data_IF_698193547764
#
_entry.id   IF_698193547764
#
_cell.length_a   1.000
_cell.length_b   1.000
_cell.length_c   1.000
_cell.angle_alpha   90.00
_cell.angle_beta   90.00
_cell.angle_gamma   90.00
#
_symmetry.space_group_name_H-M   'P 1'
#
loop_
_entity.id
_entity.type
_entity.pdbx_description
1 polymer ?
#
# COMPACT_ATOMS: atom_id res chain seq x y z
N UNK A 1 -24.18 -48.16 -57.18
CA UNK A 1 -24.50 -46.64 -56.46
C UNK A 1 -24.87 -47.27 -54.65
N UNK A 2 -23.91 -46.55 -53.93
CA UNK A 2 -23.74 -44.86 -53.50
C UNK A 2 -22.05 -45.38 -52.91
N UNK A 3 -21.28 -44.79 -53.36
CA UNK A 3 -19.93 -44.40 -52.13
C UNK A 3 -20.19 -43.27 -51.41
N UNK A 4 -20.76 -43.66 -49.61
CA UNK A 4 -20.58 -42.72 -48.89
C UNK A 4 -19.08 -41.85 -48.62
N UNK A 5 -18.85 -40.28 -49.17
CA UNK A 5 -17.92 -40.11 -48.60
C UNK A 5 -18.13 -39.52 -47.28
N UNK A 6 -17.30 -40.11 -46.59
CA UNK A 6 -17.57 -39.27 -44.72
C UNK A 6 -16.81 -38.46 -45.04
N UNK A 7 -17.54 -37.16 -45.00
CA UNK A 7 -16.61 -35.83 -44.53
C UNK A 7 -16.38 -35.54 -43.38
N UNK A 8 -15.33 -35.93 -42.62
CA UNK A 8 -14.55 -35.11 -41.41
C UNK A 8 -14.31 -33.76 -41.49
N UNK A 9 -15.25 -33.07 -40.78
CA UNK A 9 -15.47 -31.68 -40.35
C UNK A 9 -14.77 -31.86 -39.67
N UNK A 10 -13.29 -31.61 -39.30
CA UNK A 10 -12.27 -31.14 -38.87
C UNK A 10 -13.38 -29.40 -38.15
N UNK A 11 -14.05 -29.59 -36.86
CA UNK A 11 -13.74 -27.66 -36.38
C UNK A 11 -12.79 -28.03 -35.57
N UNK A 12 -11.69 -27.08 -36.28
CA UNK A 12 -10.94 -25.88 -35.60
C UNK A 12 -11.54 -25.30 -34.66
N UNK A 13 -11.50 -25.77 -33.76
CA UNK A 13 -11.88 -23.93 -33.05
C UNK A 13 -11.16 -23.38 -32.81
N UNK A 14 -10.62 -22.84 -33.61
CA UNK A 14 -9.52 -21.67 -33.27
C UNK A 14 -9.61 -20.93 -31.92
N UNK A 15 -8.44 -21.46 -31.07
CA UNK A 15 -7.92 -20.85 -29.79
C UNK A 15 -8.21 -19.20 -29.92
N UNK A 16 -8.58 -18.67 -29.89
CA UNK A 16 -8.72 -16.86 -29.65
C UNK A 16 -7.29 -17.06 -28.94
N UNK A 17 -6.18 -16.92 -29.54
CA UNK A 17 -4.95 -16.43 -28.58
C UNK A 17 -4.99 -14.82 -28.05
N UNK A 18 -5.35 -15.00 -26.39
CA UNK A 18 -5.33 -14.37 -25.68
C UNK A 18 -3.75 -13.80 -25.33
N UNK A 19 -3.40 -12.44 -25.28
CA UNK A 19 -1.90 -11.95 -23.97
C UNK A 19 -2.08 -11.57 -23.53
N UNK A 20 -1.83 -11.48 -22.14
CA UNK A 20 -1.75 -10.91 -21.33
C UNK A 20 -0.48 -10.33 -21.12
N UNK A 21 -0.41 -8.51 -21.41
CA UNK A 21 1.18 -7.77 -21.07
C UNK A 21 1.39 -7.08 -19.99
N UNK A 22 2.20 -7.28 -19.23
CA UNK A 22 2.25 -6.63 -18.20
C UNK A 22 3.01 -5.43 -18.13
N UNK A 23 2.62 -3.94 -17.72
CA UNK A 23 3.43 -2.96 -18.36
C UNK A 23 3.32 -2.31 -17.12
N UNK A 24 4.33 -0.91 -17.71
CA UNK A 24 4.52 -0.37 -15.79
C UNK A 24 3.50 1.29 -16.00
N UNK A 25 3.47 1.34 -15.21
CA UNK A 25 2.53 3.20 -14.79
C UNK A 25 3.60 4.39 -14.93
N UNK A 26 3.76 4.91 -15.86
CA UNK A 26 4.74 6.17 -16.17
C UNK A 26 4.35 7.25 -15.28
N UNK A 27 5.38 7.95 -14.99
CA UNK A 27 5.21 9.26 -14.18
C UNK A 27 4.36 9.93 -14.85
N UNK A 28 3.67 10.40 -14.20
CA UNK A 28 2.64 11.63 -14.11
C UNK A 28 1.54 11.47 -15.12
N UNK A 29 1.12 9.64 -15.98
CA UNK A 29 -0.01 9.18 -16.51
C UNK A 29 -1.11 9.37 -15.43
N UNK A 30 -2.14 9.25 -15.92
CA UNK A 30 -3.71 9.36 -15.18
C UNK A 30 -4.49 8.39 -15.56
N UNK A 31 -5.50 8.17 -15.51
CA UNK A 31 -6.60 7.01 -15.96
C UNK A 31 -7.07 7.89 -17.00
N UNK A 32 -7.50 9.06 -16.39
CA UNK A 32 -7.85 9.91 -17.89
C UNK A 32 -7.05 9.85 -19.43
N UNK A 33 -5.82 9.80 -19.22
CA UNK A 33 -4.90 9.71 -20.12
C UNK A 33 -4.63 8.23 -20.82
N UNK A 34 -4.79 7.30 -20.01
CA UNK A 34 -4.65 5.94 -20.27
C UNK A 34 -5.68 5.69 -21.10
N UNK A 35 -7.40 5.99 -20.66
CA UNK A 35 -8.39 5.54 -21.70
C UNK A 35 -8.20 6.09 -22.78
N UNK A 36 -7.96 7.85 -23.21
CA UNK A 36 -7.78 8.40 -24.31
C UNK A 36 -6.80 7.86 -24.84
N UNK A 37 -5.74 7.62 -24.82
CA UNK A 37 -4.71 6.90 -25.33
C UNK A 37 -4.68 5.56 -25.85
N UNK A 38 -5.44 5.10 -25.13
CA UNK A 38 -6.07 3.48 -25.84
C UNK A 38 -7.58 3.18 -26.37
N UNK A 39 -8.14 4.52 -26.41
CA UNK A 39 -9.34 4.51 -27.71
C UNK A 39 -10.39 4.21 -27.01
N UNK A 40 -10.52 3.88 -25.26
CA UNK A 40 -11.66 3.50 -24.47
C UNK A 40 -11.95 4.55 -23.97
N UNK A 41 -13.67 4.49 -23.91
CA UNK A 41 -14.39 5.70 -23.73
C UNK A 41 -14.14 6.62 -22.34
N UNK A 42 -13.56 7.61 -22.33
CA UNK A 42 -13.72 8.88 -21.46
C UNK A 42 -14.78 8.70 -20.75
N UNK A 43 -15.97 8.72 -21.04
CA UNK A 43 -17.31 8.70 -20.02
C UNK A 43 -17.32 7.54 -18.92
N UNK A 44 -16.28 6.67 -19.03
CA UNK A 44 -16.12 5.76 -17.69
C UNK A 44 -15.85 6.56 -16.72
N UNK A 45 -15.00 7.55 -17.11
CA UNK A 45 -14.06 8.31 -15.50
C UNK A 45 -15.07 9.03 -15.28
N UNK A 46 -15.46 9.90 -16.26
CA UNK A 46 -17.03 10.71 -15.44
C UNK A 46 -18.01 10.25 -15.37
N UNK A 47 -18.02 9.26 -15.22
CA UNK A 47 -19.29 8.23 -15.03
C UNK A 47 -19.09 7.85 -13.17
N UNK A 48 -17.81 7.38 -13.02
CA UNK A 48 -17.98 7.55 -11.58
C UNK A 48 -17.95 8.49 -10.80
N UNK A 49 -18.68 7.75 -9.55
CA UNK A 49 -18.95 9.06 -8.54
C UNK A 49 -17.35 9.63 -7.96
N UNK A 50 -17.56 10.78 -7.36
CA UNK A 50 -16.42 11.52 -7.07
C UNK A 50 -15.68 10.46 -6.51
N UNK A 51 -15.83 10.32 -5.58
CA UNK A 51 -15.07 9.48 -4.57
C UNK A 51 -14.41 8.64 -4.74
N UNK A 52 -14.64 7.64 -6.19
CA UNK A 52 -14.15 7.06 -7.01
C UNK A 52 -13.49 7.83 -7.90
N UNK A 53 -13.26 8.80 -8.53
CA UNK A 53 -12.89 9.69 -9.04
C UNK A 53 -11.48 9.61 -8.65
N UNK A 54 -11.49 10.45 -7.59
CA UNK A 54 -10.61 11.14 -6.30
C UNK A 54 -9.69 9.57 -6.17
N UNK A 55 -10.44 8.23 -5.73
CA UNK A 55 -9.21 6.74 -5.75
C UNK A 55 -8.63 6.46 -7.02
N UNK A 56 -9.38 7.13 -7.97
CA UNK A 56 -8.51 6.39 -9.28
C UNK A 56 -7.32 7.51 -9.49
N UNK A 57 -7.05 8.45 -8.40
CA UNK A 57 -6.05 9.21 -8.72
C UNK A 57 -4.62 9.09 -7.80
N UNK A 58 -4.93 7.83 -7.09
CA UNK A 58 -4.31 7.09 -6.57
C UNK A 58 -3.70 6.05 -7.31
N UNK A 59 -3.71 6.11 -8.35
CA UNK A 59 -2.33 5.29 -9.00
C UNK A 59 -0.77 5.54 -8.71
N UNK A 60 0.04 4.70 -8.09
CA UNK A 60 1.30 4.63 -7.92
C UNK A 60 2.02 4.63 -8.92
N UNK A 61 3.17 5.46 -9.23
CA UNK A 61 4.56 5.92 -10.23
C UNK A 61 4.51 4.62 -9.86
N UNK A 62 5.29 4.05 -11.02
CA UNK A 62 6.03 2.58 -11.73
C UNK A 62 5.23 1.37 -11.05
N UNK A 63 3.75 1.37 -10.53
CA UNK A 63 2.94 0.05 -10.49
C UNK A 63 2.60 -0.82 -11.45
N UNK A 64 3.33 -1.58 -11.56
CA UNK A 64 3.00 -3.11 -12.48
C UNK A 64 1.18 -3.17 -12.68
N UNK A 65 0.63 -2.67 -14.28
CA UNK A 65 -0.82 -3.11 -14.50
C UNK A 65 -0.60 -4.16 -15.45
N UNK A 66 -2.03 -4.93 -15.56
CA UNK A 66 -1.90 -6.21 -16.35
C UNK A 66 -2.74 -6.00 -18.05
N UNK A 67 -3.01 -5.99 -18.52
CA UNK A 67 -3.83 -5.67 -19.92
C UNK A 67 -4.00 -7.25 -20.49
N UNK A 68 -5.42 -7.64 -20.82
CA UNK A 68 -5.30 -8.41 -21.92
C UNK A 68 -5.54 -7.77 -22.52
N UNK A 69 -4.85 -8.77 -24.08
CA UNK A 69 -5.31 -8.19 -25.38
C UNK A 69 -6.34 -9.61 -25.87
N UNK A 70 -7.23 -9.26 -27.00
CA UNK A 70 -7.45 -10.34 -28.21
C UNK A 70 -6.16 -10.41 -29.26
N UNK A 71 -6.46 -11.29 -30.34
CA UNK A 71 -5.58 -11.61 -31.62
C UNK A 71 -5.16 -10.55 -32.25
N UNK A 72 -6.07 -9.02 -32.26
CA UNK A 72 -6.54 -8.07 -33.25
C UNK A 72 -5.95 -6.83 -32.29
N UNK A 73 -5.20 -7.30 -31.10
CA UNK A 73 -4.45 -6.26 -30.21
C UNK A 73 -5.86 -5.58 -29.69
N UNK A 74 -6.71 -5.85 -29.69
CA UNK A 74 -7.58 -4.52 -28.78
C UNK A 74 -7.86 -5.25 -27.32
N UNK A 75 -7.93 -4.28 -26.80
CA UNK A 75 -8.12 -4.37 -24.94
C UNK A 75 -8.91 -5.08 -24.75
N UNK A 76 -9.36 -5.93 -24.23
CA UNK A 76 -10.57 -6.99 -23.65
C UNK A 76 -10.57 -6.69 -22.32
N UNK A 77 -9.46 -6.49 -21.27
CA UNK A 77 -9.40 -6.64 -19.86
C UNK A 77 -7.99 -5.28 -19.45
N UNK A 78 -8.30 -4.51 -18.07
CA UNK A 78 -7.02 -4.13 -17.55
C UNK A 78 -7.27 -3.86 -16.35
N UNK A 79 -6.40 -4.32 -15.57
CA UNK A 79 -6.13 -4.36 -13.90
C UNK A 79 -5.22 -3.27 -13.97
N UNK A 80 -5.19 -2.43 -13.35
CA UNK A 80 -4.85 -1.22 -12.30
C UNK A 80 -4.49 -1.28 -10.92
N UNK A 81 -3.49 -1.96 -10.36
CA UNK A 81 -3.80 -1.74 -8.95
C UNK A 81 -3.50 0.12 -8.55
N UNK A 82 -4.21 -0.24 -7.48
CA UNK A 82 -4.29 1.05 -6.54
C UNK A 82 -3.92 1.27 -5.47
N UNK A 83 -3.71 -0.12 -4.88
CA UNK A 83 -3.50 -0.63 -3.28
C UNK A 83 -3.25 -1.52 -3.34
N UNK A 84 -2.50 -2.47 -2.27
CA UNK A 84 -2.40 -3.70 -1.80
C UNK A 84 -3.43 -4.73 -2.28
N UNK A 85 -5.19 -4.05 -1.95
CA UNK A 85 -5.99 -4.69 -1.67
C UNK A 85 -6.91 -4.82 -2.42
N UNK A 86 -7.09 -3.53 -3.71
CA UNK A 86 -8.39 -2.91 -4.33
C UNK A 86 -7.37 -2.61 -5.81
N UNK A 87 -7.71 -2.76 -6.87
CA UNK A 87 -7.65 -2.64 -8.17
C UNK A 87 -8.98 -1.65 -9.15
N UNK A 88 -7.95 -1.18 -10.31
CA UNK A 88 -9.17 -0.92 -11.24
C UNK A 88 -9.17 -1.66 -12.30
N UNK A 89 -10.19 -2.09 -12.52
CA UNK A 89 -11.02 -3.28 -13.83
C UNK A 89 -11.70 -2.51 -14.72
N UNK A 90 -11.10 -2.39 -15.75
CA UNK A 90 -12.07 -1.79 -16.68
C UNK A 90 -12.11 -3.41 -17.63
N UNK A 91 -13.15 -3.46 -18.17
CA UNK A 91 -13.32 -4.73 -18.69
C UNK A 91 -14.33 -4.86 -19.82
N UNK A 92 -14.74 -5.04 -21.08
CA UNK A 92 -16.19 -5.75 -21.74
C UNK A 92 -17.10 -6.40 -21.29
N UNK A 93 -18.08 -5.79 -20.89
CA UNK A 93 -19.14 -6.39 -20.84
C UNK A 93 -20.09 -7.38 -21.97
N UNK A 94 -20.76 -8.49 -21.82
CA UNK A 94 -21.45 -9.16 -22.97
C UNK A 94 -21.85 -8.65 -24.13
N UNK A 95 -21.95 -7.30 -24.06
CA UNK A 95 -22.57 -6.98 -25.21
C UNK A 95 -21.47 -5.61 -25.85
N UNK A 96 -19.99 -6.52 -25.36
CA UNK A 96 -18.70 -5.54 -25.94
C UNK A 96 -18.06 -4.14 -25.39
N UNK A 97 -19.20 -3.57 -24.50
CA UNK A 97 -18.90 -1.73 -24.19
C UNK A 97 -18.01 -2.43 -22.58
N UNK A 98 -17.10 -1.21 -22.87
CA UNK A 98 -16.18 -1.55 -22.03
C UNK A 98 -16.96 -0.98 -20.30
N UNK A 99 -16.78 -1.30 -19.05
CA UNK A 99 -17.23 -0.95 -18.19
C UNK A 99 -15.81 -0.73 -16.74
N UNK A 100 -16.23 -0.17 -16.02
CA UNK A 100 -15.49 0.28 -14.56
C UNK A 100 -15.65 0.07 -13.53
N UNK A 101 -14.94 -0.44 -12.93
CA UNK A 101 -15.05 -1.26 -11.39
C UNK A 101 -13.91 -1.01 -10.76
N UNK A 102 -14.04 -1.23 -9.05
CA UNK A 102 -13.46 -1.42 -8.16
C UNK A 102 -13.14 -2.82 -7.86
N UNK A 103 -12.37 -3.62 -8.00
CA UNK A 103 -12.29 -5.25 -7.47
C UNK A 103 -11.15 -5.32 -6.42
N UNK A 104 -11.71 -6.23 -5.60
CA UNK A 104 -10.12 -6.88 -4.87
C UNK A 104 -8.78 -6.90 -5.56
N UNK A 105 -8.30 -7.08 -5.14
CA UNK A 105 -6.41 -7.70 -5.95
C UNK A 105 -6.53 -9.50 -5.14
N UNK A 106 -6.45 -10.20 -6.48
CA UNK A 106 -6.64 -11.56 -5.82
C UNK A 106 -5.59 -12.06 -5.68
N UNK A 107 -4.33 -11.97 -4.32
CA UNK A 107 -3.61 -12.40 -3.63
C UNK A 107 -3.84 -13.72 -2.57
N UNK A 108 -2.51 -14.53 -2.27
CA UNK A 108 -2.44 -15.55 -0.97
C UNK A 108 -1.71 -14.76 -0.08
N UNK A 109 -2.28 -14.88 1.15
CA UNK A 109 -1.51 -14.55 2.38
C UNK A 109 -0.27 -15.66 2.62
N UNK A 110 0.78 -15.51 3.23
CA UNK A 110 1.61 -16.73 3.79
C UNK A 110 1.90 -16.13 4.75
N UNK A 111 1.94 -16.70 6.28
CA UNK A 111 2.66 -16.99 7.36
C UNK A 111 4.04 -16.98 7.19
N UNK A 112 5.09 -16.39 7.67
CA UNK A 112 6.48 -17.32 7.74
C UNK A 112 7.34 -16.85 8.67
N UNK A 113 8.06 -17.36 9.28
CA UNK A 113 9.13 -17.57 10.07
C UNK A 113 10.77 -17.72 10.13
N UNK A 114 11.06 -16.68 10.01
CA UNK A 114 12.95 -16.69 9.31
C UNK A 114 13.71 -16.29 10.87
N UNK A 115 14.19 -17.30 10.93
CA UNK A 115 15.15 -17.47 12.28
C UNK A 115 16.55 -18.03 12.59
N UNK A 116 17.73 -16.67 12.58
CA UNK A 116 19.19 -16.95 12.00
C UNK A 116 19.86 -16.35 12.99
N UNK A 117 21.02 -16.87 13.13
CA UNK A 117 22.21 -16.34 13.74
C UNK A 117 23.23 -15.18 12.96
N UNK A 118 23.12 -14.02 13.41
CA UNK A 118 23.85 -12.87 12.84
C UNK A 118 25.38 -13.29 12.48
N UNK A 119 25.69 -13.13 11.45
CA UNK A 119 27.16 -13.31 10.91
C UNK A 119 27.90 -11.79 10.46
N UNK A 120 27.36 -11.23 10.02
CA UNK A 120 27.82 -9.87 9.45
C UNK A 120 27.23 -8.90 10.23
N UNK A 121 25.69 -8.24 9.86
CA UNK A 121 24.91 -7.31 10.38
C UNK A 121 23.12 -7.84 9.37
N UNK A 122 22.48 -7.80 10.79
CA UNK A 122 21.03 -8.15 10.29
C UNK A 122 20.55 -7.76 9.73
N UNK A 123 20.95 -6.83 8.76
CA UNK A 123 19.93 -6.20 7.48
C UNK A 123 20.48 -7.22 6.28
N UNK A 124 21.94 -7.32 6.48
CA UNK A 124 22.80 -8.09 5.45
C UNK A 124 22.38 -9.41 5.52
N UNK A 125 22.41 -10.11 6.56
CA UNK A 125 22.54 -11.57 6.81
C UNK A 125 20.80 -12.30 6.76
N UNK A 126 19.43 -10.80 6.96
CA UNK A 126 18.28 -11.14 6.29
C UNK A 126 17.87 -11.33 4.89
N UNK A 127 18.72 -10.38 4.28
CA UNK A 127 19.01 -10.29 2.71
C UNK A 127 19.12 -11.39 2.43
N UNK A 128 20.41 -12.22 2.86
CA UNK A 128 21.00 -12.91 2.06
C UNK A 128 19.97 -14.46 2.20
N UNK A 129 19.71 -14.50 3.64
CA UNK A 129 18.81 -15.52 3.85
C UNK A 129 17.43 -15.65 3.03
N UNK A 130 17.03 -14.40 2.98
CA UNK A 130 15.02 -14.56 2.87
C UNK A 130 15.55 -13.88 1.21
N UNK A 131 16.43 -13.80 0.22
CA UNK A 131 16.48 -12.89 -0.81
C UNK A 131 15.48 -11.81 -0.76
N UNK A 132 15.09 -11.16 0.17
CA UNK A 132 14.00 -10.19 0.40
C UNK A 132 14.75 -9.07 0.96
N UNK A 133 15.00 -7.74 -0.05
CA UNK A 133 15.43 -6.78 0.33
C UNK A 133 13.96 -5.70 1.45
N UNK A 134 12.96 -6.41 1.23
CA UNK A 134 11.45 -6.09 1.97
C UNK A 134 11.77 -6.03 3.01
N UNK A 135 12.01 -7.45 3.35
CA UNK A 135 11.50 -8.16 4.65
C UNK A 135 13.08 -7.28 5.69
N UNK A 136 14.71 -7.36 5.20
CA UNK A 136 15.21 -6.93 5.46
C UNK A 136 14.85 -5.21 6.00
N UNK A 137 14.18 -4.28 5.17
CA UNK A 137 13.87 -3.02 5.36
C UNK A 137 12.75 -3.36 6.53
N UNK A 138 11.66 -4.33 6.51
CA UNK A 138 10.58 -4.34 7.42
C UNK A 138 11.19 -4.61 8.77
N UNK A 139 11.99 -5.60 8.73
CA UNK A 139 12.72 -5.67 10.02
C UNK A 139 13.79 -4.39 10.92
N UNK A 140 14.15 -3.89 10.22
CA UNK A 140 14.96 -2.89 10.58
C UNK A 140 13.47 -1.66 11.15
N UNK A 141 12.81 -1.05 10.29
CA UNK A 141 11.75 -0.69 10.75
C UNK A 141 11.37 -0.75 12.12
N UNK A 142 10.65 -2.52 12.10
CA UNK A 142 10.55 -3.01 13.66
C UNK A 142 10.59 -2.67 14.81
N UNK A 143 11.90 -2.33 14.48
CA UNK A 143 13.20 -1.94 15.94
C UNK A 143 13.52 -1.03 15.93
N UNK A 144 12.75 0.16 15.38
CA UNK A 144 13.42 1.48 15.05
C UNK A 144 12.96 2.30 16.05
N UNK A 145 13.63 2.98 17.31
CA UNK A 145 13.47 3.45 18.33
C UNK A 145 13.71 2.26 19.59
N UNK A 146 13.59 1.69 19.52
CA UNK A 146 13.75 -0.03 20.48
C UNK A 146 15.29 -0.38 20.21
N UNK A 147 16.03 -0.82 18.99
CA UNK A 147 17.58 -1.17 19.01
C UNK A 147 18.36 -0.26 18.10
N UNK A 148 19.26 0.12 19.11
CA UNK A 148 20.48 0.39 17.83
C UNK A 148 21.09 -0.61 17.48
N UNK A 149 20.99 -0.69 15.86
CA UNK A 149 21.34 -2.30 15.01
C UNK A 149 22.76 -2.27 14.56
N UNK A 150 23.82 -0.91 15.49
CA UNK A 150 24.90 -0.92 15.48
C UNK A 150 25.90 -1.54 16.82
N UNK A 151 24.60 -2.10 17.64
CA UNK A 151 25.18 -2.73 18.58
C UNK A 151 24.96 -4.25 18.47
N UNK A 152 24.29 -4.86 17.38
CA UNK A 152 24.33 -5.97 17.01
C UNK A 152 25.56 -6.70 17.14
N UNK A 153 25.80 -7.93 17.19
CA UNK A 153 27.26 -8.92 17.38
C UNK A 153 27.26 -9.70 16.67
N UNK A 154 28.33 -10.51 15.91
CA UNK A 154 28.39 -11.96 15.68
C UNK A 154 27.84 -12.44 17.07
N UNK A 155 27.32 -13.33 16.19
CA UNK A 155 26.44 -14.79 17.24
C UNK A 155 25.11 -14.06 17.70
N UNK A 156 24.94 -13.19 17.92
CA UNK A 156 23.38 -12.27 18.54
C UNK A 156 22.40 -13.12 17.19
N UNK A 157 21.28 -13.62 17.57
CA UNK A 157 20.11 -13.95 16.77
C UNK A 157 18.71 -13.13 16.42
N UNK A 158 18.05 -13.18 15.43
CA UNK A 158 17.22 -12.46 15.03
C UNK A 158 16.04 -13.57 14.66
N UNK A 159 14.72 -13.55 14.99
CA UNK A 159 13.63 -13.89 14.65
C UNK A 159 12.37 -12.86 14.16
N UNK A 160 11.81 -13.40 13.54
CA UNK A 160 11.15 -12.27 12.39
C UNK A 160 9.59 -13.65 12.14
N UNK A 161 8.70 -13.40 12.60
CA UNK A 161 7.30 -14.08 12.35
C UNK A 161 6.66 -13.06 11.87
N UNK A 162 6.11 -12.83 10.42
CA UNK A 162 5.98 -12.22 9.34
C UNK A 162 5.01 -12.79 8.56
N UNK A 163 3.65 -11.76 8.02
CA UNK A 163 2.73 -12.19 6.90
C UNK A 163 3.33 -11.48 5.63
N UNK A 164 3.59 -12.38 4.76
CA UNK A 164 3.42 -11.25 2.82
C UNK A 164 2.54 -11.71 2.06
N UNK A 165 1.95 -10.84 1.39
CA UNK A 165 1.29 -11.40 0.29
C UNK A 165 1.67 -11.94 -0.95
N UNK A 166 1.76 -12.54 -1.69
CA UNK A 166 1.69 -13.72 -3.47
C UNK A 166 0.18 -13.11 -4.16
N UNK A 167 1.32 -12.80 -5.46
CA UNK A 167 0.08 -12.61 -6.79
C UNK A 167 0.94 -13.27 -7.56
N UNK A 168 0.08 -13.98 -8.33
CA UNK A 168 0.93 -15.23 -9.40
C UNK A 168 2.41 -15.80 -9.37
N UNK A 169 2.57 -16.29 -7.71
CA UNK A 169 3.57 -16.78 -7.65
C UNK A 169 4.58 -16.03 -6.84
N UNK A 170 4.19 -14.46 -7.20
CA UNK A 170 5.63 -13.27 -7.00
C UNK A 170 4.87 -12.60 -5.48
N UNK A 171 5.81 -11.72 -4.47
CA UNK A 171 5.58 -10.83 -3.57
C UNK A 171 4.92 -10.23 -4.27
N UNK A 172 4.02 -9.95 -3.42
CA UNK A 172 2.74 -8.39 -3.16
C UNK A 172 2.64 -7.48 -2.29
N UNK A 173 2.79 -6.25 -2.74
CA UNK A 173 2.98 -4.98 -1.62
C UNK A 173 3.75 -5.30 -0.60
N UNK A 174 4.00 -4.60 0.73
CA UNK A 174 5.28 -4.80 1.71
C UNK A 174 4.68 -6.12 2.78
N UNK A 175 5.99 -6.35 3.05
CA UNK A 175 6.02 -7.29 4.59
C UNK A 175 5.34 -6.78 5.61
N UNK A 176 4.12 -7.46 6.09
CA UNK A 176 3.55 -7.22 7.75
C UNK A 176 4.49 -8.10 8.63
N UNK A 177 5.62 -7.23 9.61
CA UNK A 177 6.09 -8.05 10.65
C UNK A 177 4.98 -7.99 11.74
N UNK A 178 4.43 -9.29 12.05
CA UNK A 178 3.60 -9.87 13.01
C UNK A 178 4.20 -9.52 14.38
N UNK A 179 5.59 -10.23 14.41
CA UNK A 179 6.59 -10.27 15.97
C UNK A 179 7.86 -10.29 15.47
N UNK A 180 8.86 -9.53 16.02
CA UNK A 180 10.60 -9.58 15.62
C UNK A 180 10.87 -9.65 17.08
N UNK A 181 11.99 -10.78 16.99
CA UNK A 181 13.11 -10.47 18.10
C UNK A 181 14.24 -10.38 17.86
N UNK A 182 14.90 -10.22 18.90
CA UNK A 182 16.49 -10.12 18.50
C UNK A 182 17.18 -10.33 19.82
N UNK A 183 17.78 -11.14 20.25
CA UNK A 183 18.63 -11.92 21.14
C UNK A 183 20.16 -10.74 20.96
N UNK A 184 19.99 -9.98 21.77
CA UNK A 184 21.82 -9.42 22.50
C UNK A 184 22.06 -9.73 23.35
N UNK A 185 23.58 -10.19 23.69
CA UNK A 185 24.39 -10.91 25.15
C UNK A 185 23.22 -11.41 25.91
N UNK A 186 22.42 -12.32 25.54
CA UNK A 186 21.20 -13.05 26.30
C UNK A 186 20.53 -11.92 26.69
N UNK A 187 20.02 -11.00 26.44
CA UNK A 187 18.97 -10.18 26.38
C UNK A 187 17.97 -10.08 25.33
N UNK A 188 16.82 -10.60 25.47
CA UNK A 188 15.62 -11.15 24.38
C UNK A 188 15.14 -9.38 24.21
N UNK A 189 14.92 -8.98 22.63
CA UNK A 189 14.31 -7.68 22.63
C UNK A 189 13.43 -7.80 21.36
N UNK A 190 11.73 -7.81 21.83
CA UNK A 190 10.74 -8.53 21.10
C UNK A 190 9.93 -7.06 20.65
N UNK A 191 9.39 -7.27 19.80
CA UNK A 191 8.23 -5.97 18.91
C UNK A 191 7.22 -6.70 18.06
N UNK A 192 6.00 -6.03 18.68
CA UNK A 192 4.66 -6.88 18.16
C UNK A 192 3.92 -5.72 17.32
N UNK A 193 3.34 -6.01 16.67
CA UNK A 193 2.51 -5.24 15.29
C UNK A 193 1.36 -5.21 15.77
N UNK A 194 0.53 -4.22 16.03
CA UNK A 194 -0.90 -4.23 16.34
C UNK A 194 -1.37 -2.84 15.50
N UNK A 195 -2.64 -3.34 14.56
CA UNK A 195 -2.87 -2.01 13.83
C UNK A 195 -1.87 -1.13 13.33
N UNK A 196 -1.10 -2.13 12.65
CA UNK A 196 -0.14 -1.00 11.79
C UNK A 196 1.03 -0.23 12.74
N UNK A 197 0.77 -0.24 14.06
CA UNK A 197 2.05 0.04 14.96
C UNK A 197 2.78 -1.16 15.94
N UNK A 198 3.97 -0.60 15.84
CA UNK A 198 5.18 -1.26 16.50
C UNK A 198 4.80 -1.16 18.57
N UNK A 199 4.72 -1.79 19.25
CA UNK A 199 4.44 -1.84 20.52
C UNK A 199 5.57 -3.46 21.27
N UNK A 200 6.25 -2.72 22.23
CA UNK A 200 6.78 -3.52 22.97
C UNK A 200 5.89 -4.21 23.80
N UNK A 201 6.39 -5.60 24.68
CA UNK A 201 5.34 -6.25 25.03
C UNK A 201 4.54 -5.85 26.83
N UNK A 202 4.69 -4.91 26.75
CA UNK A 202 3.79 -4.17 28.15
C UNK A 202 2.75 -2.69 26.86
N UNK A 203 2.72 -3.23 25.90
CA UNK A 203 1.88 -2.12 25.12
C UNK A 203 2.12 -1.01 25.04
N UNK A 204 3.37 -0.39 25.20
CA UNK A 204 3.97 0.69 24.91
C UNK A 204 4.99 0.80 23.16
N UNK A 205 4.55 2.19 23.00
CA UNK A 205 4.39 2.44 21.47
C UNK A 205 6.00 2.63 21.08
N UNK A 206 6.50 1.91 20.02
CA UNK A 206 8.25 2.02 19.88
C UNK A 206 8.50 2.85 18.80
N UNK A 207 7.41 3.41 17.91
CA UNK A 207 7.69 4.10 16.78
C UNK A 207 7.59 5.47 17.22
N UNK A 208 8.73 6.19 16.56
CA UNK A 208 8.92 7.84 16.72
C UNK A 208 8.32 8.81 16.10
N UNK A 209 7.70 8.42 14.52
CA UNK A 209 7.21 9.14 14.04
C UNK A 209 5.96 9.57 13.96
N UNK A 210 5.52 10.93 14.34
CA UNK A 210 4.66 11.38 15.15
C UNK A 210 4.05 12.48 14.38
N UNK A 211 2.98 12.57 13.46
CA UNK A 211 2.48 13.53 12.67
C UNK A 211 2.01 14.35 13.68
N UNK A 212 1.72 15.63 13.43
CA UNK A 212 0.39 16.54 14.06
C UNK A 212 -1.11 16.76 13.28
N UNK A 213 -1.99 17.33 14.02
CA UNK A 213 -3.04 17.44 13.12
C UNK A 213 -2.84 18.84 12.21
N UNK A 214 -3.19 18.38 10.66
CA UNK A 214 -2.81 19.22 9.61
C UNK A 214 -3.75 20.33 9.76
N UNK A 215 -5.07 20.34 9.98
CA UNK A 215 -5.89 21.53 9.88
C UNK A 215 -6.60 21.64 11.01
N UNK A 216 -6.91 23.27 11.72
CA UNK A 216 -7.89 23.45 12.15
C UNK A 216 -9.55 22.73 11.59
N UNK A 217 -10.00 21.63 12.19
CA UNK A 217 -11.05 21.07 11.34
C UNK A 217 -13.10 21.42 12.69
N UNK A 218 -13.85 20.69 12.23
CA UNK A 218 -15.23 20.92 12.56
C UNK A 218 -15.62 19.47 13.26
N UNK A 219 -15.01 18.84 12.52
CA UNK A 219 -15.14 17.17 11.91
C UNK A 219 -14.75 16.24 11.23
N UNK A 220 -14.52 15.49 11.47
CA UNK A 220 -13.84 14.11 10.49
C UNK A 220 -15.55 13.72 9.34
N UNK A 221 -15.04 14.64 8.49
CA UNK A 221 -16.57 14.31 7.62
C UNK A 221 -16.35 12.63 6.94
N UNK A 222 -15.18 11.88 6.70
CA UNK A 222 -15.06 10.61 5.72
C UNK A 222 -13.71 9.96 6.93
N UNK A 223 -14.08 8.79 7.54
CA UNK A 223 -12.85 8.29 7.86
C UNK A 223 -11.92 7.56 7.20
N UNK A 224 -10.83 7.34 7.14
CA UNK A 224 -10.42 6.20 6.42
C UNK A 224 -10.90 4.98 6.44
N UNK A 225 -10.58 4.47 5.48
CA UNK A 225 -11.25 2.55 5.35
C UNK A 225 -10.60 2.08 4.17
N UNK A 226 -9.99 1.16 4.05
CA UNK A 226 -9.71 0.38 3.10
C UNK A 226 -10.63 -0.25 2.45
N UNK A 227 -10.52 -1.16 1.62
CA UNK A 227 -11.12 -1.96 0.31
C UNK A 227 -12.47 -2.51 1.12
N UNK A 228 -13.44 -2.19 1.67
CA UNK A 228 -14.66 -2.85 2.47
C UNK A 228 -16.08 -2.65 1.19
N UNK A 229 -16.57 -3.95 1.31
CA UNK A 229 -17.91 -4.53 0.63
C UNK A 229 -18.55 -3.69 1.05
N UNK A 230 -19.57 -2.43 0.13
CA UNK A 230 -20.73 -1.23 0.53
C UNK A 230 -21.91 -2.62 0.52
N UNK A 231 -22.64 -3.22 1.43
CA UNK A 231 -23.94 -3.88 0.56
C UNK A 231 -24.92 -3.26 -0.07
N UNK A 232 -25.26 -1.71 0.13
CA UNK A 232 -26.27 -0.93 -0.58
C UNK A 232 -25.56 -1.05 -1.85
N UNK A 233 -24.80 -0.27 -1.95
CA UNK A 233 -24.08 0.28 -3.28
C UNK A 233 -23.71 -1.01 -3.99
N UNK A 234 -23.84 -1.88 -3.73
CA UNK A 234 -22.48 -3.50 -4.25
C UNK A 234 -21.31 -3.40 -4.85
N UNK A 235 -20.53 -2.37 -4.00
CA UNK A 235 -19.72 -2.05 -4.51
C UNK A 235 -18.40 -2.38 -3.40
N UNK A 236 -17.25 -2.56 -4.30
CA UNK A 236 -15.59 -2.39 -2.61
C UNK A 236 -15.59 -0.61 -2.75
N UNK A 237 -15.75 0.13 -1.57
CA UNK A 237 -15.29 1.11 -0.97
C UNK A 237 -14.08 1.26 -0.21
N UNK A 238 -13.01 2.11 -1.05
CA UNK A 238 -12.33 2.51 -0.38
C UNK A 238 -12.04 3.93 -0.18
N UNK A 239 -11.16 4.68 0.78
CA UNK A 239 -11.22 5.96 1.12
C UNK A 239 -9.63 6.19 1.70
N UNK A 240 -8.63 6.23 1.05
CA UNK A 240 -6.89 6.13 1.74
C UNK A 240 -6.59 7.41 2.04
N UNK A 241 -7.65 8.53 2.72
CA UNK A 241 -7.30 8.86 3.81
C UNK A 241 -8.20 9.38 4.74
N UNK A 242 -8.26 10.76 5.53
CA UNK A 242 -9.39 11.79 6.18
C UNK A 242 -9.80 12.80 5.62
N UNK A 243 -11.01 12.65 5.65
CA UNK A 243 -11.70 14.05 5.54
C UNK A 243 -11.85 15.17 6.44
N UNK A 244 -11.23 16.34 6.65
CA UNK A 244 -11.42 16.86 7.71
C UNK A 244 -12.44 18.49 7.14
N UNK A 245 -13.44 18.25 8.16
CA UNK A 245 -14.23 19.78 7.11
C UNK A 245 -14.06 20.86 7.73
N UNK A 246 -13.20 21.68 6.81
CA UNK A 246 -12.98 22.94 7.29
C UNK A 246 -13.72 24.06 6.06
N UNK A 247 -13.33 25.48 6.47
CA UNK A 247 -13.94 26.37 5.99
C UNK A 247 -12.96 26.58 4.66
N UNK A 248 -13.23 27.37 3.57
CA UNK A 248 -12.23 27.45 2.44
C UNK A 248 -11.52 28.38 3.03
N UNK A 249 -9.99 28.37 3.04
CA UNK A 249 -9.18 29.76 3.18
C UNK A 249 -8.82 28.99 4.37
N UNK A 250 -8.74 28.22 5.47
CA UNK A 250 -8.19 27.56 6.64
C UNK A 250 -7.26 27.21 6.11
N UNK A 251 -5.70 27.59 6.83
CA UNK A 251 -4.68 27.18 7.38
C UNK A 251 -4.21 25.51 7.19
N UNK A 252 -3.81 25.19 5.74
CA UNK A 252 -3.31 23.85 6.04
C UNK A 252 -1.70 23.72 6.39
N UNK A 253 -1.13 22.78 7.39
CA UNK A 253 -0.23 22.84 8.26
C UNK A 253 0.80 21.43 7.56
N UNK A 254 2.07 21.38 7.37
CA UNK A 254 2.54 20.48 7.32
C UNK A 254 2.80 19.29 8.18
N UNK A 255 2.01 18.02 8.83
CA UNK A 255 2.06 17.09 9.71
C UNK A 255 3.30 16.72 10.44
N UNK A 256 4.37 17.42 9.55
CA UNK A 256 6.25 16.23 9.87
C UNK A 256 6.78 17.45 9.16
N UNK A 257 7.94 17.52 9.40
CA UNK A 257 8.99 17.74 8.81
C UNK A 257 9.18 16.73 7.80
N UNK A 258 9.64 17.58 6.29
CA UNK A 258 9.95 16.96 5.38
C UNK A 258 10.54 17.80 3.97
N UNK A 259 9.96 17.28 3.10
CA UNK A 259 10.85 17.40 1.57
C UNK A 259 9.44 17.54 0.60
N UNK A 260 8.59 18.53 0.23
CA UNK A 260 7.92 18.48 -0.47
C UNK A 260 8.43 18.22 -1.62
N UNK A 261 7.91 16.90 -2.30
CA UNK A 261 7.73 15.61 -3.48
C UNK A 261 6.87 16.09 -4.47
N UNK A 262 5.70 16.56 -4.44
CA UNK A 262 4.89 17.44 -5.21
C UNK A 262 4.10 18.45 -5.06
N UNK A 263 3.82 19.38 -5.84
CA UNK A 263 2.93 20.38 -5.73
C UNK A 263 2.10 20.55 -6.96
N UNK A 264 0.91 20.79 -7.31
CA UNK A 264 0.83 20.95 -8.60
C UNK A 264 -1.08 20.67 -8.25
N UNK A 265 -1.75 19.98 -9.70
CA UNK A 265 -2.93 19.49 -9.75
C UNK A 265 -2.86 17.89 -9.81
N UNK A 266 -3.76 17.19 -9.12
CA UNK A 266 -3.93 15.58 -9.75
C UNK A 266 -5.54 15.42 -9.38
N UNK A 267 -6.01 15.07 -10.89
CA UNK A 267 -6.97 14.21 -11.29
C UNK A 267 -7.99 14.77 -9.78
N UNK A 268 -8.93 13.77 -9.22
CA UNK A 268 -9.82 13.90 -8.31
C UNK A 268 -9.68 14.44 -7.28
N UNK A 269 -8.53 14.72 -6.88
CA UNK A 269 -7.18 15.34 -5.49
C UNK A 269 -7.86 16.82 -6.22
N UNK A 270 -7.87 17.24 -7.11
CA UNK A 270 -7.49 19.00 -7.38
C UNK A 270 -6.18 19.31 -6.79
N UNK A 271 -6.20 20.48 -6.26
CA UNK A 271 -5.15 21.37 -6.39
C UNK A 271 -4.34 19.96 -4.87
N UNK A 272 -2.81 19.44 -4.93
CA UNK A 272 -2.60 18.59 -4.34
C UNK A 272 -0.71 19.09 -3.61
N UNK A 273 -0.41 18.95 -2.45
CA UNK A 273 0.95 18.71 -1.79
C UNK A 273 0.93 17.40 -1.90
N UNK A 274 1.93 17.13 -1.65
CA UNK A 274 3.11 15.79 -1.23
C UNK A 274 4.05 16.06 -0.72
N UNK A 275 4.26 15.21 0.99
CA UNK A 275 5.56 16.04 1.50
C UNK A 275 6.15 14.21 1.82
N UNK A 276 7.08 13.75 1.49
CA UNK A 276 7.91 12.84 1.77
C UNK A 276 8.84 13.03 3.34
N UNK A 277 8.32 12.06 4.32
CA UNK A 277 9.01 12.45 5.36
C UNK A 277 10.00 11.49 5.62
N UNK A 278 11.00 11.36 6.95
CA UNK A 278 11.61 10.32 7.57
C UNK A 278 10.88 8.95 7.55
N UNK A 279 12.30 8.28 7.65
CA UNK A 279 11.33 6.64 7.87
C UNK A 279 9.87 6.16 6.46
N UNK A 280 10.41 6.49 5.57
CA UNK A 280 9.23 6.08 4.60
C UNK A 280 8.07 6.52 4.28
N UNK A 281 7.33 7.53 5.24
CA UNK A 281 6.18 8.11 5.55
C UNK A 281 6.68 9.15 3.93
N UNK A 282 5.02 9.56 3.91
CA UNK A 282 4.80 10.64 2.96
C UNK A 282 3.10 11.24 3.56
N UNK A 283 3.05 12.12 3.50
CA UNK A 283 1.55 12.73 3.55
C UNK A 283 0.72 13.93 2.38
N UNK A 284 -0.34 13.26 2.12
CA UNK A 284 -0.81 14.29 0.97
C UNK A 284 -2.03 14.76 1.25
N UNK A 285 -1.82 16.26 0.90
CA UNK A 285 -2.97 17.19 1.44
C UNK A 285 -3.82 17.46 0.13
N UNK A 286 -4.88 17.22 -0.05
CA UNK A 286 -5.87 17.70 -1.53
C UNK A 286 -6.98 18.74 -1.33
N UNK A 287 -7.62 18.60 -1.99
CA UNK A 287 -8.70 19.98 -2.70
C UNK A 287 -8.35 21.33 -1.85
N UNK A 288 -7.14 21.63 -2.23
CA UNK A 288 -6.58 22.79 -1.78
C UNK A 288 -7.02 24.11 -2.56
N UNK A 289 -7.95 25.32 -1.90
CA UNK A 289 -8.04 26.44 -2.70
C UNK A 289 -6.56 27.11 -3.74
N UNK A 290 -5.57 27.38 -2.08
CA UNK A 290 -4.20 27.76 -3.60
C UNK A 290 -3.11 26.79 -2.38
N UNK A 291 -1.79 27.02 -2.83
CA UNK A 291 -0.58 26.95 -2.15
C UNK A 291 -0.12 28.20 -1.44
N UNK A 292 0.67 28.06 -0.02
CA UNK A 292 1.49 29.38 0.36
C UNK A 292 2.46 29.23 -0.49
N UNK A 293 3.30 30.18 -0.21
CA UNK A 293 4.83 30.57 -0.69
C UNK A 293 6.25 29.05 -0.54
N UNK A 294 5.35 28.09 -1.44
CA UNK A 294 6.51 27.05 -1.27
C UNK A 294 6.08 26.43 -2.56
N UNK A 295 7.14 25.43 -3.06
CA UNK A 295 8.10 25.06 -4.43
C UNK A 295 8.54 23.27 -4.09
N UNK A 296 8.30 22.66 -5.67
CA UNK A 296 8.92 21.17 -5.13
C UNK A 296 9.99 21.26 -4.68
N UNK A 297 10.84 20.19 -4.25
CA UNK A 297 12.00 19.93 -3.30
C UNK A 297 12.24 21.31 -2.14
N UNK A 298 11.12 22.00 -1.88
CA UNK A 298 11.21 23.00 -0.57
C UNK A 298 11.53 21.68 0.50
N UNK A 299 11.99 22.04 1.61
CA UNK A 299 12.02 21.66 3.12
C UNK A 299 10.98 21.91 3.76
N UNK A 300 9.93 21.67 4.66
CA UNK A 300 9.09 22.43 5.50
C UNK A 300 9.17 21.48 6.91
N UNK A 301 9.25 22.37 7.55
CA UNK A 301 8.96 22.15 9.20
C UNK A 301 7.90 21.89 9.52
N UNK A 302 7.53 20.68 10.67
CA UNK A 302 5.96 20.60 11.30
C UNK A 302 5.37 21.67 12.23
N UNK A 303 4.30 21.79 11.15
CA UNK A 303 3.27 23.07 11.55
C UNK A 303 3.11 24.28 10.75
N UNK A 304 4.62 24.35 9.90
CA UNK A 304 4.72 25.27 8.69
C UNK A 304 3.52 25.43 8.12
N UNK A 305 2.35 26.60 7.88
CA UNK A 305 1.65 26.70 6.74
C UNK A 305 2.11 26.17 5.33
N UNK A 306 1.12 25.73 4.56
CA UNK A 306 2.17 24.79 3.42
C UNK A 306 0.68 25.36 2.28
N UNK A 307 -0.41 25.73 2.52
CA UNK A 307 -1.48 25.70 1.49
C UNK A 307 -3.08 26.15 2.50
N UNK A 308 -3.80 26.08 2.10
CA UNK A 308 -5.11 26.26 2.77
C UNK A 308 -6.28 25.66 1.62
N UNK A 309 -7.30 25.83 2.55
CA UNK A 309 -8.28 24.62 2.36
C UNK A 309 -9.23 25.01 1.73
N UNK A 310 -9.67 24.28 0.43
CA UNK A 310 -10.31 24.47 -0.34
C UNK A 310 -11.66 23.75 -0.98
N UNK A 311 -12.13 23.52 -2.29
CA UNK A 311 -13.11 22.41 -2.47
C UNK A 311 -12.78 21.98 -4.26
N UNK A 312 -11.77 22.48 -4.90
CA UNK A 312 -10.44 22.18 -5.65
C UNK A 312 -11.16 20.20 -6.45
N UNK A 313 -11.00 20.12 -7.25
CA UNK A 313 -11.16 18.62 -7.85
C UNK A 313 -12.65 18.16 -7.70
N UNK A 314 -12.73 16.82 -7.40
CA UNK A 314 -14.00 15.81 -6.97
C UNK A 314 -14.50 16.43 -5.62
N UNK A 315 -14.89 17.11 -4.93
CA UNK A 315 -14.91 17.37 -3.42
C UNK A 315 -16.70 18.10 -4.04
N UNK A 316 -17.32 17.44 -2.48
CA UNK A 316 -18.76 18.06 -2.70
C UNK A 316 -18.94 19.11 -1.72
N UNK A 317 -17.90 20.12 -0.64
CA UNK A 317 -17.72 20.58 -0.39
C UNK A 317 -16.54 21.47 0.48
N UNK A 318 -16.33 22.20 1.09
CA UNK A 318 -14.62 22.88 1.64
C UNK A 318 -14.38 21.73 2.67
N UNK A 319 -13.67 21.25 2.31
CA UNK A 319 -12.62 20.01 3.62
C UNK A 319 -11.17 19.78 3.10
N UNK A 320 -10.47 19.64 3.73
CA UNK A 320 -8.94 18.72 4.05
C UNK A 320 -9.12 17.07 3.63
N UNK A 321 -8.50 16.52 2.32
CA UNK A 321 -8.55 14.89 2.37
C UNK A 321 -7.03 14.99 2.66
N UNK A 322 -6.98 14.10 4.12
CA UNK A 322 -5.76 13.95 4.23
C UNK A 322 -5.18 12.15 3.81
N UNK A 323 -4.11 12.25 3.37
CA UNK A 323 -3.88 11.10 3.33
C UNK A 323 -2.59 10.87 3.92
N UNK A 324 -2.20 9.71 4.55
CA UNK A 324 -0.95 8.89 4.77
C UNK A 324 -0.32 8.13 4.34
N UNK A 325 1.34 7.62 3.76
CA UNK A 325 1.49 7.17 3.27
C UNK A 325 2.81 6.33 3.70
N UNK A 326 2.65 5.09 3.95
CA UNK A 326 3.94 4.23 4.12
C UNK A 326 4.61 3.47 3.24
N UNK A 327 5.62 3.62 2.67
CA UNK A 327 6.53 2.87 1.40
C UNK A 327 5.39 2.53 0.14
N UNK A 328 4.84 3.76 -0.05
CA UNK A 328 3.87 3.86 -0.80
C UNK A 328 2.13 3.29 -0.64
N UNK A 329 2.12 2.65 0.17
CA UNK A 329 1.29 1.79 1.09
C UNK A 329 0.37 2.91 2.02
N UNK A 330 -1.03 3.57 1.91
CA UNK A 330 -1.82 3.82 2.37
C UNK A 330 -2.38 3.32 4.07
N UNK A 331 -2.14 4.71 4.73
CA UNK A 331 -2.46 3.86 6.20
C UNK A 331 -3.03 5.00 6.85
N UNK A 332 -4.03 4.53 7.89
CA UNK A 332 -4.87 5.00 8.57
C UNK A 332 -4.12 6.34 9.57
N UNK A 333 -4.48 7.51 8.74
CA UNK A 333 -3.66 8.90 9.82
C UNK A 333 -3.95 9.27 10.97
N UNK A 334 -5.13 8.53 11.46
CA UNK A 334 -5.48 8.56 12.99
C UNK A 334 -4.64 7.39 13.84
N UNK A 335 -3.82 6.74 13.16
CA UNK A 335 -2.63 5.45 14.20
C UNK A 335 -1.55 6.76 13.95
N UNK A 336 -1.41 7.61 13.47
CA UNK A 336 0.43 8.12 13.09
C UNK A 336 0.19 9.48 13.94
N UNK A 337 -1.03 10.40 13.90
CA UNK A 337 -1.06 11.83 14.03
C UNK A 337 -1.81 11.61 15.12
N UNK A 338 -0.62 11.88 16.09
CA UNK A 338 -0.53 12.34 17.52
C UNK A 338 0.30 12.86 18.19
N UNK A 339 0.06 13.62 19.17
CA UNK A 339 1.20 14.30 19.52
C UNK A 339 2.22 13.93 21.31
N UNK A 340 1.94 12.53 21.30
CA UNK A 340 2.86 11.82 22.07
C UNK A 340 2.72 10.27 21.57
N UNK A 341 3.61 9.83 22.11
CA UNK A 341 3.70 8.33 21.77
C UNK A 341 3.07 7.70 22.79
N UNK A 342 2.08 6.78 22.48
CA UNK A 342 1.04 6.06 23.10
C UNK A 342 1.42 4.74 24.05
N UNK A 343 0.48 4.62 25.00
CA UNK A 343 0.67 3.21 25.35
C UNK A 343 -0.86 2.20 25.24
N UNK A 344 -1.03 1.64 25.15
CA UNK A 344 -2.30 0.61 25.32
C UNK A 344 -2.89 0.76 26.37
N UNK A 345 -4.33 1.05 26.29
CA UNK A 345 -4.99 0.64 27.52
C UNK A 345 -6.54 0.26 27.33
N UNK A 346 -7.03 -0.16 28.68
CA UNK A 346 -8.48 -1.10 28.56
C UNK A 346 -8.15 -1.89 27.24
N UNK A 347 -9.48 -2.08 26.87
CA UNK A 347 -10.13 -3.25 25.58
C UNK A 347 -8.88 -3.29 24.72
N UNK A 348 -7.98 -2.11 24.39
CA UNK A 348 -7.09 -2.94 23.27
C UNK A 348 -5.93 -3.13 23.67
N UNK A 349 -5.46 -3.22 25.26
CA UNK A 349 -4.49 -3.45 26.11
C UNK A 349 -4.56 -5.17 26.06
N UNK A 350 -5.77 -4.78 26.44
CA UNK A 350 -6.60 -7.12 26.52
C UNK A 350 -6.18 -7.88 25.31
N UNK A 351 -7.27 -6.77 24.05
CA UNK A 351 -6.84 -7.79 22.87
C UNK A 351 -5.34 -7.89 22.35
N UNK A 352 -4.60 -6.83 22.29
CA UNK A 352 -3.11 -6.99 22.04
C UNK A 352 -2.23 -8.02 22.80
N UNK A 353 -2.65 -8.40 24.11
CA UNK A 353 -2.60 -9.39 24.83
C UNK A 353 -2.67 -10.69 24.39
N UNK A 354 -3.47 -10.63 23.89
CA UNK A 354 -4.49 -12.19 23.36
C UNK A 354 -3.71 -12.36 21.86
N UNK A 355 -3.46 -11.38 21.06
CA UNK A 355 -2.96 -11.43 19.94
C UNK A 355 -1.19 -11.63 20.02
N UNK A 356 -0.67 -11.43 20.96
CA UNK A 356 0.84 -11.06 21.09
C UNK A 356 1.21 -12.60 21.70
N UNK A 357 0.37 -13.23 22.09
CA UNK A 357 0.63 -15.26 23.13
C UNK A 357 0.14 -15.79 22.00
N UNK A 358 -0.66 -15.40 21.00
CA UNK A 358 -0.54 -16.29 19.33
C UNK A 358 0.59 -16.05 18.52
N UNK A 359 0.84 -14.96 18.74
CA UNK A 359 2.16 -14.83 17.97
C UNK A 359 3.94 -15.72 18.50
N UNK A 360 3.87 -15.68 20.01
CA UNK A 360 4.59 -16.31 20.74
C UNK A 360 4.53 -17.79 20.59
N UNK A 361 3.31 -18.20 20.39
CA UNK A 361 3.02 -19.49 20.43
C UNK A 361 3.84 -20.31 19.12
N UNK A 362 3.03 -19.28 18.59
CA UNK A 362 3.60 -19.72 16.79
C UNK A 362 4.93 -19.96 16.51
N UNK A 363 5.89 -18.84 17.44
CA UNK A 363 7.38 -18.74 16.61
C UNK A 363 8.02 -19.85 17.77
N UNK A 364 7.61 -20.49 19.08
CA UNK A 364 7.96 -21.04 20.13
C UNK A 364 8.13 -22.95 19.34
N UNK A 365 7.03 -22.94 18.60
CA UNK A 365 6.52 -24.52 18.21
C UNK A 365 7.40 -24.31 16.85
N UNK A 366 7.62 -23.38 16.00
CA UNK A 366 8.67 -22.98 15.06
C UNK A 366 10.26 -23.47 15.32
N UNK A 367 10.44 -22.89 16.76
CA UNK A 367 12.02 -22.88 16.74
C UNK A 367 12.12 -24.15 17.58
N UNK A 368 10.94 -24.71 18.29
CA UNK A 368 11.27 -26.07 18.84
C UNK A 368 11.04 -27.33 17.91
N UNK A 369 10.75 -27.28 16.83
CA UNK A 369 10.17 -28.31 15.99
C UNK A 369 11.86 -28.25 15.00
N UNK A 370 12.59 -26.93 14.72
CA UNK A 370 13.66 -26.70 14.04
C UNK A 370 12.71 -26.17 12.64
N UNK A 371 12.00 -25.62 12.63
CA UNK A 371 11.31 -25.79 11.35
C UNK A 371 12.24 -24.84 10.74
N UNK A 372 12.84 -25.59 8.96
CA UNK A 372 13.66 -24.72 8.03
C UNK A 372 13.10 -23.65 7.65
N UNK A 373 13.95 -22.52 7.66
CA UNK A 373 13.57 -21.37 6.69
C UNK A 373 13.39 -21.32 5.94
N UNK A 374 12.36 -20.24 5.22
CA UNK A 374 11.33 -20.15 3.99
C UNK A 374 12.14 -20.19 2.61
N UNK A 375 12.11 -20.46 1.71
CA UNK A 375 13.10 -20.71 0.66
C UNK A 375 13.02 -19.19 0.56
N UNK A 376 14.36 -18.91 -0.34
CA UNK A 376 14.60 -17.49 -1.02
C UNK A 376 13.58 -17.63 -1.74
N UNK A 377 13.52 -15.63 -1.92
CA UNK A 377 12.51 -15.07 -2.49
C UNK A 377 12.93 -14.91 -3.68
N UNK A 378 13.10 -15.96 -5.28
CA UNK A 378 13.63 -15.90 -6.52
C UNK A 378 13.28 -14.55 -7.61
N UNK A 379 14.21 -13.48 -8.00
CA UNK A 379 13.57 -12.84 -8.92
C UNK A 379 13.58 -13.34 -10.58
N UNK A 380 12.71 -13.47 -10.81
CA UNK A 380 12.37 -14.24 -12.29
C UNK A 380 12.78 -13.47 -13.13
N UNK A 381 12.91 -12.45 -13.05
CA UNK A 381 13.09 -11.26 -14.05
C UNK A 381 14.43 -11.64 -15.03
N UNK A 382 15.83 -12.59 -14.25
CA UNK A 382 16.98 -12.28 -14.67
C UNK A 382 16.71 -13.80 -15.28
N UNK A 383 16.30 -14.52 -15.47
CA UNK A 383 16.15 -15.76 -16.17
C UNK A 383 15.22 -16.31 -17.68
N UNK A 384 15.26 -15.02 -18.45
CA UNK A 384 14.86 -14.95 -19.61
C UNK A 384 16.11 -14.05 -20.25
N UNK A 385 17.46 -14.86 -20.29
CA UNK A 385 18.64 -14.66 -21.22
C UNK A 385 17.88 -15.98 -22.37
N UNK A 386 17.49 -15.32 -23.80
CA UNK A 386 17.01 -15.91 -24.34
C UNK A 386 18.12 -16.38 -25.49
#
# INVERSE_FOLDING_TARGET
MKKLLLLFIFVVQSFAALSVEELTWDNGDTLLKFLQRNSIPMSLYYGLDREDQELASDIAYKIKYQVLKDENNNIEQVLIPISDDLQIHIYKDKGGQYTLAFTPVSYQKEDRILHLTIKSSAYQDVYEESGSSTLARAMVRAFRGSINFRNIQKGDEVTLYYEQKRRMGKLWGDINIKMAMVEINKSAREVFSYNDIFYDRDGKELESFLLTKPVNYTRISSPFTTARYHPILKRYRAHLGIDYAAPTGTPVKSAGKGVVTFIGTKGGYGNVIQIKHDSGYMTLYAHLSRFAKIKNGQKVNQGQVIAYVGSTGMSTGPHLHFGVYLNNRAINPASVVKIAKSELSGKAKENFKHIIAGYEQVVKEALASNQPNPPKEEDFENYIEF
#
